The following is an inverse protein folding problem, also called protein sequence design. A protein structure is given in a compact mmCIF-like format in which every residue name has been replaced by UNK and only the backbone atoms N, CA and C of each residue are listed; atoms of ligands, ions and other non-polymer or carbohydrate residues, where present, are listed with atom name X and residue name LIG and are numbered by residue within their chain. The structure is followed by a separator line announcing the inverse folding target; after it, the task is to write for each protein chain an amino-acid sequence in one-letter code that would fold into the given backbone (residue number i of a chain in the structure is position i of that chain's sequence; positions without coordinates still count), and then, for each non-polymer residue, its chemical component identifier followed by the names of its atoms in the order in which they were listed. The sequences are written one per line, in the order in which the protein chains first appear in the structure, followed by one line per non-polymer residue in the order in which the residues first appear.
data_IF_866024446870
#
_entry.id   IF_866024446870
#
_cell.length_a   1.000
_cell.length_b   1.000
_cell.length_c   1.000
_cell.angle_alpha   90.00
_cell.angle_beta   90.00
_cell.angle_gamma   90.00
#
_symmetry.space_group_name_H-M   'P 1'
#
loop_
_entity.id
_entity.type
_entity.pdbx_description
1 polymer ?
#
# COMPACT_ATOMS: atom_id res chain seq x y z
N UNK A 1 1.64 0.60 34.24
CA UNK A 1 1.39 -0.33 32.85
C UNK A 1 0.38 -0.03 31.80
N UNK A 2 -0.36 1.79 32.28
CA UNK A 2 -1.17 2.03 31.16
C UNK A 2 -0.74 2.76 30.39
N UNK A 3 0.09 4.00 30.21
CA UNK A 3 0.68 4.76 29.96
C UNK A 3 1.60 4.29 28.28
N UNK A 4 2.64 3.05 28.27
CA UNK A 4 3.16 3.02 27.30
C UNK A 4 2.42 1.58 26.28
N UNK A 5 1.65 1.08 27.12
CA UNK A 5 0.59 0.34 26.52
C UNK A 5 -0.47 0.74 25.35
N UNK A 6 -1.36 2.47 26.32
CA UNK A 6 -1.86 3.24 25.18
C UNK A 6 -0.84 3.48 23.95
N UNK A 7 0.26 3.80 24.30
CA UNK A 7 0.91 4.60 23.31
C UNK A 7 1.02 3.51 22.34
N UNK A 8 1.68 2.38 22.73
CA UNK A 8 1.79 0.96 21.31
C UNK A 8 0.45 1.07 20.76
N UNK A 9 -1.09 1.00 21.64
CA UNK A 9 -2.47 0.64 20.82
C UNK A 9 -2.43 2.00 19.61
N UNK A 10 -2.14 3.14 20.31
CA UNK A 10 -2.44 4.13 19.42
C UNK A 10 -0.89 4.62 18.12
N UNK A 11 0.17 4.14 18.55
CA UNK A 11 1.06 3.80 17.09
C UNK A 11 0.66 2.38 16.26
N UNK A 12 0.08 1.40 16.88
CA UNK A 12 -0.13 0.19 16.00
C UNK A 12 -1.46 1.01 14.91
N UNK A 13 -2.43 1.50 15.76
CA UNK A 13 -3.76 2.33 15.11
C UNK A 13 -3.24 3.11 13.89
N UNK A 14 -2.09 4.03 14.48
CA UNK A 14 -1.71 5.43 13.48
C UNK A 14 -1.07 3.97 11.91
N UNK A 15 -0.56 3.23 12.63
CA UNK A 15 0.29 2.04 11.62
C UNK A 15 -0.58 1.61 10.81
N UNK A 16 -1.95 1.10 10.99
CA UNK A 16 -2.63 0.47 10.48
C UNK A 16 -3.68 1.56 9.18
N UNK A 17 -3.61 2.69 10.12
CA UNK A 17 -4.43 3.80 9.34
C UNK A 17 -3.10 4.40 7.76
N UNK A 18 -2.05 4.26 8.06
CA UNK A 18 -0.82 4.67 7.28
C UNK A 18 -0.41 3.35 6.19
N UNK A 19 -1.89 2.52 5.88
CA UNK A 19 -1.26 0.78 5.04
C UNK A 19 -2.60 1.42 3.83
N UNK A 20 -2.33 2.95 3.82
CA UNK A 20 -3.51 3.41 2.70
C UNK A 20 -3.58 2.74 1.53
N UNK A 21 -2.11 3.15 0.95
CA UNK A 21 -1.81 2.48 -0.33
C UNK A 21 -1.80 1.14 -0.21
N UNK A 22 -1.78 0.17 0.19
CA UNK A 22 -1.90 -1.19 0.54
C UNK A 22 -3.44 -1.29 0.36
N UNK A 23 -4.22 -0.95 0.72
CA UNK A 23 -5.68 -1.04 0.73
C UNK A 23 -6.23 -0.45 -1.07
N UNK A 24 -5.98 0.62 -0.91
CA UNK A 24 -6.15 0.87 -2.23
C UNK A 24 -5.66 0.38 -3.60
N UNK A 25 -5.11 -0.35 -3.38
CA UNK A 25 -4.00 -0.93 -4.20
C UNK A 25 -4.76 -2.43 -4.58
N UNK A 26 -5.32 -2.86 -3.62
CA UNK A 26 -6.24 -4.08 -3.73
C UNK A 26 -7.43 -4.13 -3.80
N UNK A 27 -8.63 -2.52 -3.40
CA UNK A 27 -9.46 -2.36 -3.89
C UNK A 27 -9.79 -1.94 -5.71
N UNK A 28 -8.29 -1.14 -5.80
CA UNK A 28 -9.09 -1.09 -7.68
C UNK A 28 -8.13 -2.12 -8.44
N UNK A 29 -7.59 -2.87 -8.36
CA UNK A 29 -6.97 -4.68 -9.10
C UNK A 29 -8.13 -5.23 -8.39
N UNK A 30 -8.47 -6.04 -9.78
CA UNK A 30 -9.44 -6.83 -9.89
C UNK A 30 -8.52 -8.02 -9.52
N UNK A 31 -9.14 -8.93 -8.92
CA UNK A 31 -8.53 -10.39 -8.78
C UNK A 31 -7.32 -10.98 -9.21
N UNK A 32 -7.87 -10.94 -10.72
CA UNK A 32 -7.06 -12.01 -11.53
C UNK A 32 -5.71 -10.88 -12.13
N UNK A 33 -5.55 -9.73 -11.35
CA UNK A 33 -4.18 -8.97 -11.34
C UNK A 33 -3.91 -8.64 -10.49
N UNK A 34 -4.12 -9.36 -9.65
CA UNK A 34 -3.48 -9.59 -7.95
C UNK A 34 -1.81 -9.38 -7.93
N UNK A 35 -1.00 -8.74 -7.62
CA UNK A 35 0.27 -8.48 -7.27
C UNK A 35 0.85 -9.20 -6.42
N UNK A 36 2.01 -9.43 -6.05
CA UNK A 36 2.99 -9.28 -4.47
C UNK A 36 3.68 -7.87 -4.25
N UNK A 37 3.53 -7.74 -3.05
CA UNK A 37 3.23 -6.18 -2.44
C UNK A 37 2.49 -5.32 -3.89
N UNK A 38 0.86 -5.03 -3.78
CA UNK A 38 0.50 -4.23 -4.64
C UNK A 38 0.35 -2.57 -3.82
N UNK A 39 0.55 -2.42 -2.48
CA UNK A 39 0.99 -1.07 -2.36
C UNK A 39 2.43 -0.45 -2.44
N UNK A 40 3.54 -1.56 -1.86
CA UNK A 40 4.20 -0.93 -2.34
C UNK A 40 4.90 -0.90 -3.97
N UNK A 41 4.34 -1.52 -4.26
CA UNK A 41 4.45 -1.38 -6.31
C UNK A 41 3.42 0.02 -6.55
N UNK A 42 2.29 0.34 -5.81
CA UNK A 42 1.51 1.29 -6.28
C UNK A 42 2.65 2.62 -5.66
N UNK A 43 3.16 2.95 -4.74
CA UNK A 43 4.04 4.16 -4.04
C UNK A 43 5.03 4.19 -4.89
N UNK A 44 5.85 3.18 -5.45
CA UNK A 44 6.83 3.18 -6.04
C UNK A 44 6.22 4.05 -7.76
N UNK A 45 5.16 3.15 -8.32
CA UNK A 45 4.54 3.85 -9.68
C UNK A 45 4.71 5.24 -9.64
N UNK A 46 3.36 5.87 -8.46
CA UNK A 46 3.50 6.83 -7.95
C UNK A 46 4.29 8.18 -7.88
N UNK A 47 5.66 7.51 -7.15
CA UNK A 47 6.95 8.58 -7.07
C UNK A 47 7.48 7.91 -8.24
N UNK A 48 7.44 7.24 -9.17
CA UNK A 48 8.38 7.15 -10.97
C UNK A 48 7.38 8.56 -11.50
N UNK A 49 6.56 8.40 -11.40
CA UNK A 49 5.65 9.10 -12.48
C UNK A 49 6.16 10.70 -12.11
N UNK A 50 6.52 10.99 -10.92
CA UNK A 50 6.38 12.18 -10.20
C UNK A 50 8.14 12.74 -10.70
N UNK A 51 9.15 11.72 -10.56
CA UNK A 51 10.36 11.52 -11.25
C UNK A 51 10.72 11.89 -12.40
N UNK A 52 9.86 11.21 -13.00
CA UNK A 52 9.50 10.84 -15.26
C UNK A 52 8.97 12.20 -15.09
N UNK A 53 8.27 13.37 -14.52
CA UNK A 53 7.35 14.43 -14.93
C UNK A 53 6.50 14.19 -15.53
N UNK A 54 5.66 12.96 -14.95
CA UNK A 54 4.29 12.34 -16.29
C UNK A 54 3.68 13.45 -15.24
N UNK A 55 3.44 13.49 -14.04
CA UNK A 55 2.21 14.88 -13.61
C UNK A 55 2.35 16.01 -13.66
N UNK A 56 1.25 16.69 -14.01
CA UNK A 56 1.23 17.97 -14.28
C UNK A 56 0.76 18.77 -13.30
N UNK A 57 1.05 18.35 -12.47
CA UNK A 57 0.64 19.06 -11.03
C UNK A 57 2.06 20.32 -10.81
N UNK A 58 1.58 21.40 -10.10
CA UNK A 58 2.97 22.09 -9.39
C UNK A 58 3.68 21.85 -8.49
N UNK A 59 4.99 21.83 -8.64
CA UNK A 59 5.61 21.23 -7.99
C UNK A 59 6.24 21.13 -6.38
N UNK A 60 4.92 21.84 -5.75
CA UNK A 60 5.15 22.34 -4.07
C UNK A 60 4.07 20.83 -3.69
N UNK A 61 3.22 20.36 -5.26
CA UNK A 61 2.05 19.37 -4.96
C UNK A 61 3.08 17.70 -4.85
N UNK A 62 3.57 18.21 -5.95
CA UNK A 62 4.89 16.60 -6.48
C UNK A 62 5.47 16.49 -5.22
N UNK A 63 6.31 17.45 -4.62
CA UNK A 63 6.90 17.30 -3.58
C UNK A 63 6.22 16.98 -1.97
N UNK A 64 5.34 17.40 -1.57
CA UNK A 64 3.99 16.96 -0.99
C UNK A 64 3.82 15.25 -1.23
N UNK A 65 3.36 15.29 -2.32
CA UNK A 65 2.75 13.79 -2.79
C UNK A 65 4.43 12.63 -2.08
N UNK A 66 5.36 12.86 -2.83
CA UNK A 66 6.73 12.05 -2.48
C UNK A 66 7.05 12.11 -1.11
N UNK A 67 6.80 12.84 -0.68
CA UNK A 67 6.88 12.87 0.87
C UNK A 67 6.28 11.88 1.24
N UNK A 68 4.96 12.15 1.04
CA UNK A 68 3.83 11.21 1.74
C UNK A 68 4.07 9.47 1.52
N UNK A 69 4.44 9.24 -0.30
CA UNK A 69 4.92 8.36 -0.68
C UNK A 69 6.23 7.52 0.34
N UNK A 70 6.83 8.64 0.28
CA UNK A 70 7.95 7.92 1.05
C UNK A 70 8.18 7.74 2.30
N UNK A 71 7.10 8.15 3.30
CA UNK A 71 6.76 7.99 4.90
C UNK A 71 5.82 6.86 4.78
N UNK A 72 4.75 6.34 3.44
CA UNK A 72 4.16 5.43 3.72
C UNK A 72 4.21 3.93 3.30
N UNK A 73 5.71 4.10 2.38
CA UNK A 73 6.59 2.84 1.39
C UNK A 73 7.01 1.62 2.59
N UNK A 74 7.67 2.20 3.86
CA UNK A 74 7.85 1.69 5.31
C UNK A 74 6.80 0.51 5.38
N UNK A 75 5.91 1.21 5.89
CA UNK A 75 4.29 0.93 6.61
C UNK A 75 3.91 -0.05 5.20
N UNK A 76 3.84 0.26 3.76
CA UNK A 76 3.26 -0.08 3.08
C UNK A 76 3.46 -1.91 2.81
N UNK A 77 4.83 -1.40 3.10
CA UNK A 77 6.15 -2.68 3.27
C UNK A 77 5.52 -3.78 4.04
N UNK A 78 5.83 -3.30 5.62
CA UNK A 78 5.16 -4.03 6.59
C UNK A 78 3.74 -4.39 6.16
N UNK A 79 3.13 -4.20 5.78
CA UNK A 79 1.45 -4.17 5.89
C UNK A 79 1.65 -5.47 4.56
N UNK A 80 2.08 -5.37 3.77
CA UNK A 80 1.95 -6.48 2.54
C UNK A 80 2.46 -7.15 2.96
N UNK A 81 3.75 -7.14 3.34
CA UNK A 81 4.96 -8.71 4.34
C UNK A 81 3.71 -9.14 5.23
N UNK A 82 2.49 -8.81 5.66
CA UNK A 82 1.64 -9.35 6.78
C UNK A 82 0.80 -9.75 6.33
N UNK A 83 0.21 -9.55 4.42
CA UNK A 83 -1.01 -9.64 4.22
C UNK A 83 -0.35 -10.85 2.97
N UNK A 84 1.02 -11.00 2.49
CA UNK A 84 1.58 -11.63 1.72
C UNK A 84 1.47 -13.14 1.90
N UNK A 85 0.83 -13.78 2.33
CA UNK A 85 0.00 -15.24 2.60
C UNK A 85 -1.38 -15.09 1.90
N UNK A 86 -1.73 -14.61 2.64
CA UNK A 86 -3.47 -14.28 1.84
C UNK A 86 -3.43 -13.53 0.09
N UNK A 87 -2.11 -13.16 -0.28
CA UNK A 87 -2.50 -12.71 -1.63
C UNK A 87 -1.56 -13.44 -2.40
N UNK A 88 -0.83 -14.67 -1.92
CA UNK A 88 0.06 -15.69 -2.27
C UNK A 88 -1.15 -16.86 -2.52
N UNK A 89 -2.19 -16.67 -1.30
CA UNK A 89 -3.20 -17.50 -1.35
C UNK A 89 -4.42 -17.07 -2.66
N UNK A 90 -4.80 -16.40 -2.94
CA UNK A 90 -5.36 -15.72 -4.08
C UNK A 90 -4.48 -16.02 -5.16
N UNK A 91 -3.39 -15.94 -5.25
CA UNK A 91 -2.71 -16.15 -6.67
C UNK A 91 -2.14 -17.53 -6.71
N UNK A 92 -2.41 -18.38 -5.87
CA UNK A 92 -2.38 -20.03 -6.47
C UNK A 92 -3.36 -20.87 -6.15
N UNK A 93 -4.74 -20.06 -5.32
CA UNK A 93 -5.58 -20.80 -5.40
C UNK A 93 -5.80 -21.14 -7.15
N UNK A 94 -6.13 -22.19 -7.35
CA UNK A 94 -6.73 -23.00 -8.95
C UNK A 94 -7.67 -21.56 -9.45
N UNK A 95 -7.98 -21.56 -10.42
CA UNK A 95 -9.44 -20.70 -11.16
C UNK A 95 -10.29 -21.76 -10.52
N UNK A 96 -11.24 -21.32 -10.07
CA UNK A 96 -12.52 -21.44 -9.15
C UNK A 96 -13.21 -21.02 -10.12
N UNK A 97 -13.35 -21.23 -11.56
CA UNK A 97 -14.00 -20.70 -12.70
C UNK A 97 -15.35 -19.91 -11.73
N UNK A 98 -15.36 -18.67 -11.93
CA UNK A 98 -17.23 -18.09 -11.82
C UNK A 98 -16.67 -16.70 -12.75
N UNK A 99 -16.46 -16.94 -14.46
CA UNK A 99 -17.35 -15.88 -14.69
C UNK A 99 -18.77 -15.64 -14.25
N UNK A 100 -19.25 -14.59 -13.44
CA UNK A 100 -19.91 -13.90 -12.94
C UNK A 100 -20.10 -12.70 -13.12
#
# INVERSE_FOLDING_TARGET
MGKTATLLVIAALTLFLAGCSSIRARDASPLAERTVYPGVRQDLREMAEIVTGQRREPVWIQTLVATILTADLPVSAVFDTLVLPYDLYWLHAPETDSRQ
#
